data_IF_673232581106
#
_entry.id   IF_673232581106
#
_cell.length_a   1.000
_cell.length_b   1.000
_cell.length_c   1.000
_cell.angle_alpha   90.00
_cell.angle_beta   90.00
_cell.angle_gamma   90.00
#
_symmetry.space_group_name_H-M   'P 1'
#
loop_
_entity.id
_entity.type
_entity.pdbx_description
1 polymer ?
#
# COMPACT_ATOMS: atom_id res chain seq x y z
N UNK A 1 -21.13 -2.55 25.00
CA UNK A 1 -20.71 -3.46 23.93
C UNK A 1 -21.39 -2.71 22.36
N UNK A 2 -20.28 -2.18 21.87
CA UNK A 2 -20.33 -2.15 20.61
C UNK A 2 -20.36 -2.61 19.61
N UNK A 3 -21.09 -3.61 18.77
CA UNK A 3 -20.62 -4.76 17.83
C UNK A 3 -20.83 -3.44 16.44
N UNK A 4 -20.03 -3.06 15.67
CA UNK A 4 -20.02 -2.29 14.48
C UNK A 4 -19.88 -3.72 13.34
N UNK A 5 -21.02 -4.21 13.12
CA UNK A 5 -20.87 -5.23 11.87
C UNK A 5 -20.63 -3.92 10.62
N UNK A 6 -19.55 -4.06 9.55
CA UNK A 6 -19.48 -3.65 8.63
C UNK A 6 -19.62 -4.61 7.76
N UNK A 7 -20.95 -4.46 7.11
CA UNK A 7 -21.35 -4.82 6.10
C UNK A 7 -20.33 -4.71 4.81
N UNK A 8 -19.93 -6.37 4.44
CA UNK A 8 -19.43 -6.50 3.38
C UNK A 8 -19.25 -5.70 2.02
N UNK A 9 -19.22 -4.22 2.33
CA UNK A 9 -19.18 -3.33 0.66
C UNK A 9 -18.38 -3.97 -0.11
N UNK A 10 -18.62 -3.84 -1.26
CA UNK A 10 -17.62 -4.62 -2.70
C UNK A 10 -16.40 -3.56 -2.64
N UNK A 11 -15.58 -3.99 -2.25
CA UNK A 11 -14.04 -2.92 -1.82
C UNK A 11 -13.63 -3.11 -3.60
N UNK A 12 -14.55 -1.71 -4.11
CA UNK A 12 -14.14 -1.25 -5.62
C UNK A 12 -12.71 -1.54 -5.63
N UNK A 13 -12.24 -2.18 -6.60
CA UNK A 13 -10.97 -2.85 -6.62
C UNK A 13 -9.85 -0.93 -7.02
N UNK A 14 -9.43 -0.97 -5.79
CA UNK A 14 -8.62 0.12 -5.18
C UNK A 14 -7.81 0.34 -6.67
N UNK A 15 -7.64 1.47 -7.42
CA UNK A 15 -6.75 2.11 -8.47
C UNK A 15 -5.10 1.30 -7.85
N UNK A 16 -4.34 0.94 -9.01
CA UNK A 16 -3.26 0.23 -8.88
C UNK A 16 -2.05 0.87 -7.96
N UNK A 17 -1.76 0.53 -6.90
CA UNK A 17 -1.07 1.31 -5.55
C UNK A 17 0.37 1.49 -6.00
N UNK A 18 0.89 2.65 -6.44
CA UNK A 18 2.32 2.53 -7.28
C UNK A 18 3.28 3.08 -6.14
N UNK A 19 4.25 1.85 -5.14
CA UNK A 19 4.94 2.80 -4.27
C UNK A 19 6.09 2.96 -4.73
N UNK A 20 6.82 4.32 -5.00
CA UNK A 20 7.69 5.08 -5.16
C UNK A 20 8.63 5.26 -3.93
N UNK A 21 9.95 5.32 -3.91
CA UNK A 21 11.24 5.89 -3.74
C UNK A 21 11.10 7.16 -3.55
N UNK A 22 11.29 8.36 -2.61
CA UNK A 22 11.32 9.63 -2.71
C UNK A 22 12.02 10.24 -1.39
N UNK A 23 13.06 11.39 -2.01
CA UNK A 23 14.15 11.75 -0.99
C UNK A 23 13.56 13.00 0.21
N UNK A 24 13.67 12.79 1.19
CA UNK A 24 12.81 14.00 2.19
C UNK A 24 14.18 14.38 3.05
N UNK A 25 14.07 15.22 3.73
CA UNK A 25 15.38 16.18 4.60
C UNK A 25 16.11 15.04 5.64
N UNK A 26 15.32 14.20 5.47
CA UNK A 26 15.94 13.27 6.78
C UNK A 26 16.50 11.91 6.00
N UNK A 27 16.23 11.99 5.27
CA UNK A 27 16.82 10.59 3.84
C UNK A 27 15.72 9.91 2.94
N UNK A 28 15.10 9.09 2.73
CA UNK A 28 13.95 8.58 1.64
C UNK A 28 12.66 7.51 2.07
N UNK A 29 11.81 8.05 1.74
CA UNK A 29 10.63 7.96 2.56
C UNK A 29 10.27 7.00 0.74
N UNK A 30 8.99 6.16 1.11
CA UNK A 30 8.22 5.26 0.30
C UNK A 30 6.63 6.15 0.31
N UNK A 31 6.35 6.79 -0.89
CA UNK A 31 5.48 7.36 -1.60
C UNK A 31 4.45 6.54 -1.68
N UNK A 32 3.11 6.65 -1.77
CA UNK A 32 1.83 5.88 -2.13
C UNK A 32 0.39 7.12 -1.76
N UNK A 33 -0.25 7.04 -3.35
CA UNK A 33 -1.82 7.90 -2.98
C UNK A 33 -1.32 9.52 -2.21
N UNK A 34 -0.28 10.22 -2.35
CA UNK A 34 -0.15 11.31 -1.14
C UNK A 34 0.54 10.93 0.12
N UNK A 35 0.32 9.70 0.27
CA UNK A 35 0.78 9.27 1.77
C UNK A 35 2.55 8.89 1.53
N UNK A 36 3.31 9.12 2.70
CA UNK A 36 4.74 9.05 2.69
C UNK A 36 4.36 8.08 4.29
N UNK A 37 5.69 6.75 4.28
CA UNK A 37 6.26 6.28 5.50
C UNK A 37 7.50 7.54 6.18
N UNK A 38 7.16 7.29 7.00
CA UNK A 38 8.83 7.43 8.06
C UNK A 38 9.86 7.59 7.37
N UNK A 39 10.78 8.55 7.43
CA UNK A 39 12.05 8.45 6.58
C UNK A 39 13.09 7.13 6.79
N UNK A 40 13.48 6.82 5.97
CA UNK A 40 14.60 5.92 6.32
C UNK A 40 16.11 6.57 5.97
N UNK A 41 17.26 5.86 6.48
CA UNK A 41 18.14 6.49 6.39
C UNK A 41 18.84 6.44 5.20
N UNK A 42 18.93 5.42 4.33
CA UNK A 42 19.40 4.36 3.69
C UNK A 42 18.11 4.66 2.09
N UNK A 43 18.43 4.83 0.89
CA UNK A 43 17.92 4.51 -0.42
C UNK A 43 17.50 2.98 -0.60
N UNK A 44 18.21 2.13 -0.14
CA UNK A 44 18.51 0.72 -0.38
C UNK A 44 17.45 0.47 0.14
N UNK A 45 17.05 0.22 1.90
CA UNK A 45 16.11 -0.16 2.37
C UNK A 45 14.83 0.46 2.51
N UNK A 46 14.77 2.30 1.56
CA UNK A 46 13.41 2.39 0.91
C UNK A 46 13.41 1.76 -0.31
N UNK A 47 14.15 1.24 -0.90
CA UNK A 47 13.61 0.54 -2.28
C UNK A 47 13.06 -0.57 -1.99
N UNK A 48 13.87 -1.79 -1.07
CA UNK A 48 13.66 -2.46 -0.71
C UNK A 48 12.26 -2.74 0.19
N UNK A 49 11.62 -2.05 0.79
CA UNK A 49 10.42 -1.85 1.37
C UNK A 49 9.60 -1.08 -0.21
N UNK A 50 9.82 -0.64 -0.54
CA UNK A 50 8.55 -0.01 -1.60
C UNK A 50 8.68 -1.36 -2.45
N UNK A 51 9.18 -2.26 -2.46
CA UNK A 51 9.39 -3.68 -3.73
C UNK A 51 8.61 -4.65 -2.56
N UNK A 52 8.79 -4.67 -1.11
CA UNK A 52 7.58 -5.47 -0.52
C UNK A 52 6.29 -5.08 -0.32
N UNK A 53 5.91 -3.88 -0.24
CA UNK A 53 4.96 -3.38 0.19
C UNK A 53 4.21 -3.47 -1.48
N UNK A 54 4.70 -2.85 -2.63
CA UNK A 54 4.40 -3.38 -3.94
C UNK A 54 3.95 -4.78 -4.12
N UNK A 55 4.49 -5.44 -3.58
CA UNK A 55 3.90 -7.28 -3.63
C UNK A 55 3.24 -7.32 -2.71
N UNK A 56 3.07 -6.81 -1.65
CA UNK A 56 1.61 -7.06 -0.92
C UNK A 56 0.19 -6.47 -1.44
N UNK A 57 0.68 -5.32 -2.04
CA UNK A 57 -0.70 -4.61 -2.50
C UNK A 57 -1.16 -5.61 -3.86
N UNK A 58 -0.34 -6.10 -4.76
CA UNK A 58 -0.47 -6.98 -5.93
C UNK A 58 -1.08 -7.84 -5.71
N UNK A 59 -0.46 -8.70 -4.13
CA UNK A 59 -1.63 -9.73 -3.91
C UNK A 59 -2.95 -9.52 -3.40
N UNK A 60 -3.06 -7.96 -2.81
CA UNK A 60 -4.54 -8.38 -2.05
C UNK A 60 -5.06 -7.57 -3.63
N UNK A 61 -4.66 -6.91 -4.09
CA UNK A 61 -5.42 -6.64 -5.46
C UNK A 61 -5.87 -7.86 -6.03
N UNK A 62 -5.48 -8.93 -6.55
CA UNK A 62 -5.67 -10.03 -6.87
C UNK A 62 -6.61 -10.91 -5.92
N UNK A 63 -6.60 -10.66 -4.64
CA UNK A 63 -7.71 -11.42 -4.04
C UNK A 63 -8.81 -10.75 -3.88
N UNK A 64 -8.60 -9.22 -3.96
CA UNK A 64 -10.22 -8.47 -4.29
C UNK A 64 -10.54 -8.73 -5.36
N UNK A 65 -10.12 -8.83 -6.75
CA UNK A 65 -10.73 -9.35 -8.30
C UNK A 65 -11.44 -10.51 -7.66
N UNK A 66 -10.45 -11.71 -7.24
CA UNK A 66 -11.06 -12.81 -7.13
C UNK A 66 -12.44 -13.09 -6.34
N UNK A 67 -12.79 -12.36 -5.21
CA UNK A 67 -13.77 -12.04 -4.59
C UNK A 67 -14.75 -10.88 -4.68
N UNK A 68 -14.55 -10.23 -6.66
CA UNK A 68 -15.77 -9.27 -6.81
C UNK A 68 -16.03 -10.55 -8.44
N UNK A 69 -15.58 -11.84 -8.44
CA UNK A 69 -16.50 -11.79 -9.45
C UNK A 69 -17.01 -12.95 -9.43
N UNK A 70 -18.04 -13.35 -7.97
CA UNK A 70 -19.17 -13.96 -8.15
C UNK A 70 -20.21 -13.35 -7.81
#
# INVERSE_FOLDING_TARGET
MMQGHVEGGITRAAPPRRYRVVPRASGWAVAVNNACTRPLPDRISAERLAARLQAEADRLNRDQYRLTQW
#
